data_IF_973782767767
#
_entry.id   IF_973782767767
#
_cell.length_a   1.000
_cell.length_b   1.000
_cell.length_c   1.000
_cell.angle_alpha   90.00
_cell.angle_beta   90.00
_cell.angle_gamma   90.00
#
_symmetry.space_group_name_H-M   'P 1'
#
loop_
_entity.id
_entity.type
_entity.pdbx_description
1 polymer ?
#
# COMPACT_ATOMS: atom_id res chain seq x y z
N UNK A 1 3.33 -15.37 9.85
CA UNK A 1 3.19 -14.24 10.48
C UNK A 1 2.63 -13.21 9.95
N UNK A 2 1.63 -12.51 10.96
CA UNK A 2 0.37 -12.14 10.66
C UNK A 2 0.51 -10.56 10.01
N UNK A 3 -0.66 -10.02 9.43
CA UNK A 3 -0.16 -8.84 8.77
C UNK A 3 -0.06 -7.36 9.61
N UNK A 4 -0.76 -7.77 10.96
CA UNK A 4 -0.78 -6.71 11.83
C UNK A 4 0.86 -6.53 12.68
N UNK A 5 1.35 -7.23 12.56
CA UNK A 5 2.78 -7.57 12.73
C UNK A 5 3.85 -6.81 12.16
N UNK A 6 3.14 -6.47 10.93
CA UNK A 6 4.27 -5.80 9.81
C UNK A 6 3.73 -4.75 8.83
N UNK A 7 2.65 -4.62 9.44
CA UNK A 7 1.51 -3.56 8.15
C UNK A 7 2.18 -2.14 8.69
N UNK A 8 2.29 -1.35 7.95
CA UNK A 8 2.59 0.41 8.86
C UNK A 8 1.03 0.98 9.10
N UNK A 9 1.44 1.39 10.48
CA UNK A 9 0.30 2.09 11.26
C UNK A 9 0.03 3.11 11.80
N UNK A 10 1.45 3.78 10.96
CA UNK A 10 1.33 5.54 11.07
C UNK A 10 0.21 5.76 9.77
N UNK A 11 -0.99 5.62 9.70
CA UNK A 11 -1.81 6.13 8.62
C UNK A 11 -1.97 7.16 8.57
N UNK A 12 -1.80 7.72 7.33
CA UNK A 12 -1.83 9.36 6.79
C UNK A 12 -2.79 9.00 5.89
N UNK A 13 -4.49 9.51 5.60
CA UNK A 13 -5.24 9.34 5.42
C UNK A 13 -5.78 10.63 4.61
N UNK A 14 -6.58 10.96 3.40
CA UNK A 14 -7.35 11.51 2.89
C UNK A 14 -8.38 11.78 2.52
N UNK A 15 -9.43 12.75 2.44
CA UNK A 15 -11.05 12.53 2.19
C UNK A 15 -11.26 12.99 1.05
N UNK A 16 -12.41 12.29 0.43
CA UNK A 16 -12.86 12.27 -0.75
C UNK A 16 -13.03 13.84 -1.71
N UNK A 17 -12.76 14.80 -1.04
CA UNK A 17 -12.82 16.31 -1.41
C UNK A 17 -11.49 17.16 -1.40
N UNK A 18 -10.60 16.08 -0.90
CA UNK A 18 -9.29 16.91 -0.96
C UNK A 18 -8.46 16.91 -2.44
N UNK A 19 -7.80 18.17 -2.47
CA UNK A 19 -7.28 18.20 -3.89
C UNK A 19 -5.89 17.35 -3.85
N UNK A 20 -6.09 16.98 -5.33
CA UNK A 20 -4.87 16.56 -5.60
C UNK A 20 -3.79 16.58 -5.76
N UNK A 21 -3.42 17.89 -5.65
CA UNK A 21 -1.83 18.81 -5.37
C UNK A 21 -1.77 18.48 -3.84
N UNK A 22 -2.64 18.82 -3.07
CA UNK A 22 -2.52 18.64 -1.88
C UNK A 22 -2.21 17.07 -1.40
N UNK A 23 -2.74 16.12 -1.80
CA UNK A 23 -2.47 14.55 -2.04
C UNK A 23 -1.19 14.22 -2.45
N UNK A 24 -0.76 14.81 -3.37
CA UNK A 24 0.58 14.70 -3.90
C UNK A 24 1.78 15.76 -3.11
N UNK A 25 1.58 16.41 -2.71
CA UNK A 25 2.53 17.09 -1.33
C UNK A 25 2.58 16.11 -0.39
N UNK A 26 1.36 15.73 0.09
CA UNK A 26 1.06 14.77 1.66
C UNK A 26 2.16 13.76 1.57
N UNK A 27 2.18 12.54 0.08
CA UNK A 27 2.99 11.64 0.25
C UNK A 27 4.31 12.20 -0.55
N UNK A 28 4.54 13.40 -0.73
CA UNK A 28 5.94 13.78 -0.68
C UNK A 28 6.70 14.01 0.90
N UNK A 29 5.89 14.54 1.18
CA UNK A 29 6.07 15.58 2.66
C UNK A 29 6.35 14.18 3.52
N UNK A 30 5.46 12.85 3.26
CA UNK A 30 5.31 11.29 4.16
C UNK A 30 6.39 10.43 3.78
N UNK A 31 6.99 11.27 2.42
CA UNK A 31 7.56 9.59 1.63
C UNK A 31 7.01 8.31 0.98
N UNK A 32 5.57 8.75 1.07
CA UNK A 32 4.69 7.41 0.90
C UNK A 32 3.90 7.77 -0.33
N UNK A 33 3.73 6.99 -1.07
CA UNK A 33 3.24 6.97 -2.26
C UNK A 33 1.74 6.59 -2.60
N UNK A 34 0.98 6.66 -1.66
CA UNK A 34 -0.81 5.63 -1.61
C UNK A 34 -0.74 6.62 -0.29
N UNK A 35 -2.44 6.95 -0.71
CA UNK A 35 -3.33 7.55 0.87
C UNK A 35 -4.71 6.58 0.99
N UNK A 36 -5.33 5.94 1.77
CA UNK A 36 -6.21 5.73 2.12
C UNK A 36 -7.24 6.91 2.15
N UNK A 37 -8.26 6.96 1.33
CA UNK A 37 -9.33 7.73 1.18
C UNK A 37 -10.55 7.64 2.33
N UNK A 38 -10.81 8.18 3.09
CA UNK A 38 -11.99 8.35 4.05
C UNK A 38 -12.98 9.08 4.16
N UNK A 39 -14.05 8.54 4.15
CA UNK A 39 -15.62 9.35 4.14
C UNK A 39 -16.44 8.97 5.54
N UNK A 40 -16.60 10.17 6.19
CA UNK A 40 -17.69 9.44 7.41
C UNK A 40 -17.05 8.40 8.15
N UNK A 41 -15.68 8.21 8.70
CA UNK A 41 -15.37 7.25 8.81
C UNK A 41 -14.98 5.90 8.55
N UNK A 42 -15.26 6.17 7.23
CA UNK A 42 -15.17 4.26 6.35
C UNK A 42 -14.28 4.37 5.13
N UNK A 43 -13.39 3.35 5.38
CA UNK A 43 -12.29 3.53 3.89
C UNK A 43 -13.42 3.47 2.67
N UNK A 44 -13.64 4.61 1.59
CA UNK A 44 -14.11 4.72 0.44
C UNK A 44 -13.36 4.53 -1.12
N UNK A 45 -11.77 4.75 -0.69
CA UNK A 45 -10.61 4.72 -1.85
C UNK A 45 -9.28 4.29 -1.22
N UNK A 46 -8.49 4.27 -2.26
CA UNK A 46 -7.09 4.39 -2.18
C UNK A 46 -6.91 5.33 -3.68
N UNK A 47 -6.08 6.30 -3.20
CA UNK A 47 -5.14 6.95 -4.35
C UNK A 47 -3.48 6.88 -4.40
N UNK A 48 -2.78 6.61 -5.00
CA UNK A 48 -1.37 6.61 -5.56
C UNK A 48 -1.16 7.86 -6.28
N UNK A 49 0.49 7.52 -6.26
CA UNK A 49 1.51 8.94 -6.67
C UNK A 49 0.95 8.23 -8.55
N UNK A 50 0.63 7.08 -9.28
CA UNK A 50 0.86 6.96 -10.22
C UNK A 50 -1.02 7.46 -10.48
N UNK A 51 -1.48 7.37 -9.60
CA UNK A 51 -3.41 7.94 -10.39
C UNK A 51 -3.07 9.14 -10.64
N UNK A 52 -2.53 10.38 -9.74
CA UNK A 52 -2.54 11.70 -9.67
C UNK A 52 -1.59 11.95 -10.91
N UNK A 53 0.14 10.98 -11.25
CA UNK A 53 0.57 11.41 -12.83
C UNK A 53 -0.06 11.29 -13.79
N UNK A 54 -1.32 10.18 -13.78
CA UNK A 54 -2.39 9.97 -15.21
C UNK A 54 -3.02 11.21 -15.25
N UNK A 55 -3.54 12.15 -14.42
CA UNK A 55 -4.40 12.96 -15.03
C UNK A 55 -3.47 14.29 -15.13
N UNK A 56 -2.25 14.13 -14.95
CA UNK A 56 -1.46 15.94 -15.49
C UNK A 56 -1.00 15.70 -16.85
N UNK A 57 -1.12 16.99 -17.28
CA UNK A 57 -0.67 16.90 -18.86
C UNK A 57 0.30 16.50 -19.29
N UNK A 58 0.62 16.04 -20.38
CA UNK A 58 1.81 15.55 -20.93
C UNK A 58 2.35 16.96 -21.44
N UNK A 59 3.52 16.55 -21.57
CA UNK A 59 4.52 17.78 -21.69
C UNK A 59 4.19 18.56 -23.11
N UNK A 60 2.88 17.50 -24.19
CA UNK A 60 3.08 17.65 -25.44
C UNK A 60 1.53 18.34 -25.09
N UNK A 61 1.36 18.93 -24.21
CA UNK A 61 -0.10 19.23 -24.03
C UNK A 61 -0.18 21.15 -24.93
N UNK A 62 -1.30 21.56 -26.08
CA UNK A 62 -1.66 22.28 -26.09
C UNK A 62 -2.31 23.46 -25.53
N UNK A 63 -2.51 23.01 -23.80
CA UNK A 63 -2.79 23.97 -23.06
C UNK A 63 -1.82 24.97 -22.67
N UNK A 64 -2.12 26.04 -21.69
CA UNK A 64 -1.53 27.13 -21.72
C UNK A 64 -0.98 26.81 -19.94
N UNK A 65 -0.11 27.02 -19.15
CA UNK A 65 0.20 27.02 -17.93
C UNK A 65 -1.04 26.97 -17.47
N UNK A 66 -1.21 28.12 -16.99
CA UNK A 66 -2.68 28.33 -16.65
C UNK A 66 -4.20 27.47 -16.33
N UNK A 67 -4.56 27.13 -17.47
CA UNK A 67 -4.86 26.28 -17.83
C UNK A 67 -5.28 25.07 -17.07
N UNK A 68 -3.55 24.56 -17.36
CA UNK A 68 -3.09 23.06 -16.27
C UNK A 68 -3.68 23.32 -15.55
N UNK A 69 -2.67 24.18 -14.63
CA UNK A 69 -3.32 24.93 -13.13
C UNK A 69 -4.26 24.92 -12.87
N UNK A 70 -5.52 25.56 -13.92
CA UNK A 70 -6.60 25.56 -13.08
C UNK A 70 -7.06 24.26 -13.30
N UNK A 71 -7.41 23.33 -13.91
CA UNK A 71 -7.70 21.97 -14.07
C UNK A 71 -7.06 21.16 -12.78
N UNK A 72 -5.92 21.06 -12.56
CA UNK A 72 -5.43 20.26 -11.60
C UNK A 72 -5.70 21.19 -10.15
N UNK A 73 -5.80 22.37 -10.29
CA UNK A 73 -6.34 22.82 -8.92
C UNK A 73 -8.15 22.19 -8.49
N UNK A 74 -8.91 22.41 -9.78
CA UNK A 74 -10.31 21.24 -9.28
C UNK A 74 -10.37 20.19 -9.06
N UNK A 75 -9.18 19.47 -9.55
CA UNK A 75 -9.65 18.06 -9.52
C UNK A 75 -9.13 17.77 -7.86
N UNK A 76 -9.86 16.65 -7.50
CA UNK A 76 -10.32 16.21 -6.12
C UNK A 76 -10.07 14.73 -6.25
N UNK A 77 -9.60 14.18 -4.90
CA UNK A 77 -8.96 12.72 -4.85
C UNK A 77 -10.28 11.60 -5.50
N UNK A 78 -11.38 11.93 -4.65
CA UNK A 78 -12.41 11.58 -5.49
C UNK A 78 -12.58 11.14 -7.10
N UNK A 79 -12.11 11.97 -8.33
CA UNK A 79 -12.01 12.26 -9.56
C UNK A 79 -10.85 10.92 -9.73
N UNK A 80 -9.84 10.68 -9.07
CA UNK A 80 -8.84 9.72 -9.41
C UNK A 80 -8.71 8.39 -8.83
N UNK A 81 -9.08 8.65 -7.44
CA UNK A 81 -8.70 7.55 -6.68
C UNK A 81 -9.16 6.15 -7.40
N UNK A 82 -8.87 5.28 -6.76
CA UNK A 82 -9.75 3.80 -6.45
C UNK A 82 -10.39 3.56 -5.79
N UNK A 83 -11.88 3.53 -6.40
CA UNK A 83 -13.13 2.92 -5.29
C UNK A 83 -13.04 1.97 -5.36
N UNK A 84 -13.67 1.71 -3.24
CA UNK A 84 -13.82 0.48 -3.13
C UNK A 84 -12.70 -0.86 -3.63
N UNK A 85 -11.64 -0.13 -2.58
CA UNK A 85 -9.82 -0.79 -2.76
C UNK A 85 -10.42 -2.15 -1.46
N UNK A 86 -9.15 -3.29 -2.66
CA UNK A 86 -9.21 -4.47 -1.60
C UNK A 86 -8.68 -4.42 -0.88
N UNK A 87 -9.04 -5.15 0.06
CA UNK A 87 -8.19 -4.67 1.82
C UNK A 87 -8.10 -5.89 2.54
N UNK A 88 -7.66 -6.14 3.64
CA UNK A 88 -7.36 -7.27 4.41
C UNK A 88 -7.47 -7.57 5.68
N UNK A 89 -7.74 -8.20 6.30
CA UNK A 89 -7.82 -8.41 7.94
C UNK A 89 -6.67 -8.23 8.49
N UNK A 90 -6.67 -7.81 9.75
CA UNK A 90 -5.69 -7.29 10.37
C UNK A 90 -4.58 -8.58 10.76
N UNK A 91 -5.65 -10.11 10.82
CA UNK A 91 -5.27 -10.78 11.67
C UNK A 91 -4.89 -12.09 10.24
N UNK A 92 -4.94 -11.98 9.17
CA UNK A 92 -4.76 -12.30 8.28
C UNK A 92 -3.24 -12.93 8.22
N UNK A 93 -2.86 -14.25 7.64
CA UNK A 93 -1.02 -14.42 6.93
C UNK A 93 -0.92 -13.44 5.70
N UNK A 94 0.58 -13.56 5.75
CA UNK A 94 0.97 -12.48 4.98
C UNK A 94 0.88 -13.14 3.61
N UNK A 95 1.03 -14.44 3.82
CA UNK A 95 1.06 -14.75 2.37
C UNK A 95 -0.40 -14.40 1.67
N UNK A 96 -1.04 -14.39 2.61
CA UNK A 96 -2.58 -14.00 1.19
C UNK A 96 -2.47 -12.84 0.64
N UNK A 97 -1.87 -11.69 2.19
CA UNK A 97 -1.76 -10.26 1.37
C UNK A 97 -0.60 -10.54 0.00
N UNK A 98 0.24 -11.33 -0.08
CA UNK A 98 1.00 -11.13 -1.17
C UNK A 98 0.60 -12.13 -2.25
N UNK A 99 -0.53 -13.04 -1.81
CA UNK A 99 -1.53 -13.46 -3.14
C UNK A 99 -2.20 -12.42 -3.54
N UNK A 100 -3.01 -12.00 -2.69
CA UNK A 100 -4.13 -10.54 -3.39
C UNK A 100 -3.12 -9.80 -4.17
N UNK A 101 -2.23 -8.92 -3.50
CA UNK A 101 -1.62 -8.09 -4.40
C UNK A 101 -1.20 -8.87 -5.75
N UNK A 102 -0.48 -9.72 -5.94
CA UNK A 102 -0.21 -10.50 -7.41
C UNK A 102 -1.24 -10.62 -8.24
N UNK A 103 -2.48 -11.45 -7.65
CA UNK A 103 -3.50 -11.87 -8.40
C UNK A 103 -3.85 -10.49 -9.39
N UNK A 104 -3.98 -9.43 -8.51
CA UNK A 104 -4.82 -7.95 -8.64
C UNK A 104 -3.93 -7.17 -8.99
N UNK A 105 -2.58 -7.45 -9.36
CA UNK A 105 -1.65 -6.67 -9.48
C UNK A 105 -1.59 -5.31 -8.54
N UNK A 106 -2.23 -5.20 -7.23
CA UNK A 106 -2.10 -3.92 -6.55
C UNK A 106 -0.66 -3.90 -5.27
N UNK A 107 -0.11 -3.20 -5.31
CA UNK A 107 1.13 -3.49 -4.53
C UNK A 107 0.99 -2.62 -3.16
N UNK A 108 -0.50 -2.49 -3.30
CA UNK A 108 -0.78 -2.49 -1.47
C UNK A 108 -2.15 -2.48 -1.01
N UNK A 109 -2.55 -3.08 -0.09
CA UNK A 109 -4.06 -3.52 1.09
C UNK A 109 -4.18 -2.17 2.17
N UNK A 110 -5.03 -1.95 2.04
CA UNK A 110 -5.84 -1.02 3.35
C UNK A 110 -5.97 -2.26 4.39
N UNK A 111 -5.56 -1.92 5.56
CA UNK A 111 -5.87 -3.88 6.41
C UNK A 111 -7.02 -2.89 7.37
N UNK A 112 -8.06 -3.89 7.27
CA UNK A 112 -9.61 -3.49 8.37
C UNK A 112 -9.14 -4.64 9.80
N UNK A 113 -9.63 -3.42 10.65
CA UNK A 113 -9.82 -4.33 11.92
C UNK A 113 -11.33 -3.98 12.61
N UNK A 114 -12.56 -4.73 12.56
CA UNK A 114 -13.97 -4.72 12.99
C UNK A 114 -14.48 -3.94 12.02
N UNK A 115 -13.73 -3.87 10.69
CA UNK A 115 -14.60 -2.79 9.44
C UNK A 115 -13.75 -1.38 9.70
N UNK A 116 -12.96 -0.53 10.85
CA UNK A 116 -12.26 0.09 10.65
C UNK A 116 -10.76 0.13 9.93
N UNK A 117 -10.20 0.76 9.33
CA UNK A 117 -9.02 0.98 8.83
C UNK A 117 -7.62 1.13 10.36
N UNK A 118 -6.79 -0.03 10.35
CA UNK A 118 -6.43 -0.04 10.76
C UNK A 118 -4.15 0.16 10.86
N UNK A 119 -4.31 -0.12 9.04
CA UNK A 119 -2.89 0.38 8.95
C UNK A 119 -3.29 -0.21 7.28
N UNK A 120 -1.95 0.35 6.59
CA UNK A 120 -1.83 -0.18 5.14
C UNK A 120 -0.73 -1.34 5.16
N UNK A 121 -0.76 -2.49 4.27
CA UNK A 121 0.21 -3.79 4.11
C UNK A 121 0.98 -2.96 2.37
N UNK A 122 2.08 -3.14 2.56
CA UNK A 122 2.40 -2.90 0.63
C UNK A 122 3.41 -4.46 0.79
N UNK A 123 3.91 -4.46 -0.72
CA UNK A 123 4.99 -5.29 -0.98
C UNK A 123 5.86 -4.93 -0.82
N UNK A 124 6.70 -3.80 0.15
CA UNK A 124 7.80 -3.33 0.70
C UNK A 124 8.08 -4.32 2.18
N UNK A 125 6.38 -3.99 2.85
CA UNK A 125 6.38 -4.88 3.74
C UNK A 125 6.68 -6.08 3.83
N UNK A 126 6.10 -6.52 2.45
CA UNK A 126 6.29 -8.35 2.70
C UNK A 126 7.92 -8.48 2.35
N UNK A 127 8.11 -8.00 0.89
CA UNK A 127 9.42 -7.41 1.01
C UNK A 127 10.55 -7.93 2.56
N UNK A 128 10.63 -7.22 3.14
CA UNK A 128 11.43 -6.60 4.40
C UNK A 128 11.11 -7.80 5.44
N UNK A 129 9.60 -8.19 5.26
CA UNK A 129 9.65 -9.96 6.52
C UNK A 129 10.45 -10.87 5.94
N UNK A 130 10.35 -10.77 4.40
CA UNK A 130 10.93 -11.90 3.65
C UNK A 130 12.88 -11.81 4.19
N UNK A 131 13.20 -10.71 4.64
CA UNK A 131 14.59 -10.41 4.25
C UNK A 131 14.81 -10.61 5.60
N UNK A 132 14.19 -10.44 6.57
CA UNK A 132 13.86 -10.45 8.07
C UNK A 132 14.16 -12.04 8.50
N UNK A 133 12.38 -13.02 7.65
CA UNK A 133 13.06 -14.25 7.86
C UNK A 133 14.27 -15.38 7.22
N UNK A 134 14.89 -14.77 6.34
CA UNK A 134 16.42 -15.20 5.96
C UNK A 134 17.18 -15.27 6.41
N UNK A 135 17.21 -14.05 7.78
CA UNK A 135 18.18 -13.82 8.63
C UNK A 135 18.89 -12.74 8.01
N UNK A 136 19.27 -12.24 6.95
CA UNK A 136 20.13 -11.17 5.85
C UNK A 136 20.45 -9.99 6.88
N UNK A 137 19.73 -9.80 7.75
CA UNK A 137 19.69 -8.20 8.55
C UNK A 137 20.44 -8.86 9.94
N UNK A 138 20.94 -10.15 10.33
CA UNK A 138 21.52 -10.45 11.35
C UNK A 138 23.07 -11.33 10.72
N UNK A 139 23.82 -10.48 11.68
CA UNK A 139 24.90 -11.60 11.99
C UNK A 139 25.10 -13.23 11.53
N UNK A 140 25.74 -13.83 11.25
CA UNK A 140 25.44 -15.50 11.90
C UNK A 140 25.38 -15.95 10.23
N UNK A 141 25.57 -17.81 10.43
CA UNK A 141 26.14 -18.24 9.05
C UNK A 141 24.43 -19.20 9.10
N UNK A 142 24.14 -19.66 7.64
CA UNK A 142 23.14 -20.44 7.45
C UNK A 142 23.23 -21.00 6.86
N UNK A 143 22.38 -22.64 7.49
CA UNK A 143 22.93 -23.49 7.01
C UNK A 143 21.61 -23.65 6.47
N UNK A 144 21.97 -25.05 5.32
CA UNK A 144 20.99 -25.49 4.71
C UNK A 144 20.60 -27.11 4.64
N UNK A 145 19.87 -27.72 5.34
CA UNK A 145 19.78 -29.08 5.81
C UNK A 145 18.43 -29.66 4.80
N UNK A 146 19.01 -30.63 3.86
CA UNK A 146 18.02 -31.42 3.41
C UNK A 146 18.22 -33.07 3.75
N UNK A 147 16.63 -32.95 4.11
CA UNK A 147 16.37 -34.24 4.83
C UNK A 147 15.07 -35.33 4.22
N UNK A 148 15.20 -36.75 4.25
CA UNK A 148 14.37 -37.29 4.00
C UNK A 148 12.70 -36.76 4.68
N UNK A 149 11.47 -36.65 4.14
CA UNK A 149 10.29 -36.48 4.69
C UNK A 149 9.67 -37.79 5.43
N UNK A 150 9.94 -37.53 6.57
CA UNK A 150 9.34 -38.54 7.70
C UNK A 150 9.27 -38.05 9.10
N UNK A 151 7.73 -38.57 9.61
CA UNK A 151 7.82 -38.40 11.12
C UNK A 151 8.97 -38.39 11.91
N UNK A 152 8.60 -37.36 12.57
CA UNK A 152 9.79 -36.95 13.94
C UNK A 152 11.72 -36.80 13.89
N UNK A 153 11.63 -36.36 12.17
CA UNK A 153 13.39 -36.08 11.97
C UNK A 153 13.74 -35.07 12.14
N UNK A 154 13.08 -34.08 13.07
CA UNK A 154 13.51 -32.35 13.10
C UNK A 154 13.37 -32.75 14.99
N UNK A 155 13.18 -34.09 15.17
CA UNK A 155 13.06 -34.21 16.90
C UNK A 155 14.43 -34.74 16.91
N UNK A 156 15.33 -35.45 16.71
CA UNK A 156 16.23 -35.85 16.54
C UNK A 156 17.81 -34.82 15.83
#
# INVERSE_FOLDING_TARGET
MFVNQIMSKNLVTVTVDTGILEAANLMREKNIRRLPVMEDGRLVGIVTEMDILKVQPSQATTLSVFEVNYLLAKTKVKDVMTKDPLTIPADAPIEEAALIMREHEVGALPVLDGGKLVGIITESNIFDAFIDLMGLKRPGSRLTIEVKDRPGILAE
#
